data_IF_954716114973
#
_entry.id   IF_954716114973
#
_cell.length_a   1.000
_cell.length_b   1.000
_cell.length_c   1.000
_cell.angle_alpha   90.00
_cell.angle_beta   90.00
_cell.angle_gamma   90.00
#
_symmetry.space_group_name_H-M   'P 1'
#
loop_
_entity.id
_entity.type
_entity.pdbx_description
1 polymer ?
#
# COMPACT_ATOMS: atom_id res chain seq x y z
N UNK A 1 -41.74 9.13 3.97
CA UNK A 1 -40.29 10.22 4.08
C UNK A 1 -39.64 8.91 4.15
N UNK A 2 -38.47 9.19 2.80
CA UNK A 2 -37.11 8.34 2.74
C UNK A 2 -36.45 8.93 2.77
N UNK A 3 -35.67 7.74 4.56
CA UNK A 3 -34.44 8.80 4.39
C UNK A 3 -33.33 8.40 3.72
N UNK A 4 -32.71 9.77 2.72
CA UNK A 4 -31.33 9.73 1.68
C UNK A 4 -30.11 8.92 2.47
N UNK A 5 -30.20 7.93 2.42
CA UNK A 5 -28.98 6.95 2.68
C UNK A 5 -27.78 7.85 1.51
N UNK A 6 -26.87 9.06 2.23
CA UNK A 6 -25.85 9.48 1.93
C UNK A 6 -24.99 8.37 1.56
N UNK A 7 -24.81 8.44 -0.03
CA UNK A 7 -23.40 7.64 -0.76
C UNK A 7 -22.35 8.37 -0.46
N UNK A 8 -21.38 7.61 0.89
CA UNK A 8 -20.73 8.07 1.32
C UNK A 8 -19.11 8.24 0.09
N UNK A 9 -18.62 8.88 -0.30
CA UNK A 9 -17.58 9.35 -1.06
C UNK A 9 -16.60 8.62 -0.68
N UNK A 10 -16.15 7.54 -1.95
CA UNK A 10 -15.09 6.36 -1.50
C UNK A 10 -14.03 6.94 -2.20
N UNK A 11 -14.10 8.63 -2.60
CA UNK A 11 -12.84 8.89 -3.68
C UNK A 11 -12.12 9.81 -2.27
N UNK A 12 -12.92 10.19 -1.20
CA UNK A 12 -12.32 11.11 0.00
C UNK A 12 -11.47 10.56 0.69
N UNK A 13 -10.09 10.82 0.97
CA UNK A 13 -8.90 10.22 1.93
C UNK A 13 -9.30 10.77 3.07
N UNK A 14 -9.08 10.48 4.45
CA UNK A 14 -8.89 10.89 5.43
C UNK A 14 -7.17 11.63 5.18
N UNK A 15 -6.98 12.20 5.93
CA UNK A 15 -5.55 12.76 6.17
C UNK A 15 -4.17 11.64 6.89
N UNK A 16 -4.85 10.57 7.43
CA UNK A 16 -3.66 9.51 7.86
C UNK A 16 -3.50 8.86 6.30
N UNK A 17 -4.92 8.31 5.99
CA UNK A 17 -4.46 7.56 4.50
C UNK A 17 -3.77 8.41 3.70
N UNK A 18 -3.66 9.20 3.61
CA UNK A 18 -3.50 10.35 2.52
C UNK A 18 -1.50 10.37 2.54
N UNK A 19 -1.66 10.32 4.16
CA UNK A 19 -0.15 9.83 4.22
C UNK A 19 0.72 8.97 4.55
N UNK A 20 -0.24 7.70 4.58
CA UNK A 20 0.28 6.26 4.09
C UNK A 20 0.40 6.11 2.80
N UNK A 21 -0.47 6.47 1.92
CA UNK A 21 -0.69 6.27 0.95
C UNK A 21 0.88 7.50 -0.13
N UNK A 22 0.97 8.40 0.22
CA UNK A 22 1.88 9.00 -0.48
C UNK A 22 3.26 8.54 -0.06
N UNK A 23 3.74 7.91 1.49
CA UNK A 23 4.78 7.48 2.03
C UNK A 23 5.05 5.88 0.98
N UNK A 24 4.14 5.27 0.95
CA UNK A 24 4.10 4.06 -0.14
C UNK A 24 3.86 4.54 -1.70
N UNK A 25 3.49 5.63 -2.15
CA UNK A 25 4.09 5.97 -3.55
C UNK A 25 5.42 6.13 -3.46
N UNK A 26 6.08 6.85 -2.85
CA UNK A 26 7.33 7.59 -2.87
C UNK A 26 7.92 6.46 -2.67
N UNK A 27 7.82 5.34 -1.86
CA UNK A 27 8.60 3.69 -1.85
C UNK A 27 8.93 3.33 -3.36
N UNK A 28 7.71 3.33 -3.58
CA UNK A 28 7.00 2.61 -5.67
C UNK A 28 7.76 3.66 -6.54
N UNK A 29 7.45 4.84 -6.51
CA UNK A 29 8.15 5.59 -7.17
C UNK A 29 9.73 5.84 -6.89
N UNK A 30 10.80 5.88 -6.32
CA UNK A 30 12.42 5.83 -5.98
C UNK A 30 12.70 4.21 -5.94
N UNK A 31 12.16 3.64 -5.74
CA UNK A 31 12.78 1.68 -5.16
C UNK A 31 12.05 0.87 -6.36
N UNK A 32 10.46 1.01 -6.42
CA UNK A 32 10.78 -0.31 -7.07
C UNK A 32 10.32 0.50 -8.77
N UNK A 33 9.56 1.19 -9.28
CA UNK A 33 9.80 1.73 -10.61
C UNK A 33 10.61 1.59 -11.26
N UNK A 34 12.38 2.13 -10.40
CA UNK A 34 13.36 2.20 -11.64
C UNK A 34 13.84 0.56 -11.83
N UNK A 35 13.72 -0.06 -11.12
CA UNK A 35 14.42 -1.89 -10.74
C UNK A 35 13.43 -2.58 -11.33
N UNK A 36 12.24 -2.41 -11.18
CA UNK A 36 11.33 -3.40 -11.84
C UNK A 36 11.95 -4.33 -13.17
N UNK A 37 12.40 -3.53 -14.27
CA UNK A 37 12.45 -3.95 -14.84
C UNK A 37 14.00 -4.85 -15.39
N UNK A 38 14.94 -4.25 -14.29
CA UNK A 38 16.19 -5.40 -14.26
C UNK A 38 15.70 -6.50 -13.19
N UNK A 39 15.11 -6.53 -12.73
CA UNK A 39 14.36 -7.67 -11.56
C UNK A 39 13.94 -8.61 -12.25
N UNK A 40 12.67 -8.24 -13.12
CA UNK A 40 11.96 -8.90 -14.34
C UNK A 40 12.87 -9.39 -15.35
N UNK A 41 13.96 -9.18 -15.94
CA UNK A 41 14.85 -9.55 -17.05
C UNK A 41 15.80 -10.51 -16.19
N UNK A 42 16.61 -10.65 -15.07
CA UNK A 42 17.76 -11.23 -14.64
C UNK A 42 16.55 -12.13 -13.88
N UNK A 43 15.14 -12.46 -13.71
CA UNK A 43 14.61 -13.67 -12.65
C UNK A 43 15.02 -13.77 -11.19
N UNK A 44 15.52 -12.52 -10.62
CA UNK A 44 15.50 -12.23 -9.47
C UNK A 44 14.80 -12.09 -8.58
N UNK A 45 14.83 -12.24 -7.49
CA UNK A 45 14.18 -12.16 -6.43
C UNK A 45 14.15 -11.11 -5.72
N UNK A 46 13.39 -10.05 -5.33
CA UNK A 46 14.11 -8.45 -4.64
C UNK A 46 14.04 -8.89 -3.31
N UNK A 47 14.46 -9.20 -2.55
CA UNK A 47 14.90 -9.43 -0.88
C UNK A 47 15.37 -8.00 -0.82
N UNK A 48 16.06 -7.01 -1.41
CA UNK A 48 15.85 -5.79 -0.74
C UNK A 48 14.58 -4.81 -0.69
N UNK A 49 13.83 -5.23 -1.37
CA UNK A 49 12.46 -4.41 -1.24
C UNK A 49 11.22 -5.05 -0.42
N UNK A 50 11.18 -6.50 -0.20
CA UNK A 50 10.93 -7.29 0.58
C UNK A 50 11.18 -6.88 2.15
N UNK A 51 12.40 -6.46 2.40
CA UNK A 51 12.99 -6.59 3.89
C UNK A 51 12.51 -4.70 4.20
N UNK A 52 12.97 -3.77 3.42
CA UNK A 52 11.87 -2.47 3.12
C UNK A 52 10.20 -2.37 3.62
N UNK A 53 9.80 -3.52 2.88
CA UNK A 53 8.30 -3.33 3.13
C UNK A 53 7.83 -3.75 4.45
N UNK A 54 8.53 -4.92 4.85
CA UNK A 54 8.47 -5.44 6.02
C UNK A 54 8.68 -4.59 7.42
N UNK A 55 10.06 -2.92 7.24
CA UNK A 55 9.99 -2.08 7.77
C UNK A 55 9.04 -1.14 7.89
N UNK A 56 8.49 -1.15 7.02
CA UNK A 56 7.18 -0.72 6.82
C UNK A 56 5.90 -0.60 6.93
N UNK A 57 5.93 -2.25 7.75
CA UNK A 57 4.39 -3.04 8.26
C UNK A 57 3.88 -3.26 7.04
N UNK A 58 3.94 -3.34 5.72
CA UNK A 58 3.07 -3.28 4.69
C UNK A 58 2.36 -4.85 4.98
N UNK A 59 3.28 -5.89 5.18
CA UNK A 59 2.61 -7.12 5.56
C UNK A 59 1.78 -7.30 6.92
N UNK A 60 1.52 -6.74 7.43
CA UNK A 60 0.73 -6.51 8.78
C UNK A 60 -0.57 -5.49 9.22
N UNK A 61 -0.91 -5.33 7.51
CA UNK A 61 -1.43 -3.53 7.25
C UNK A 61 -3.03 -3.71 8.25
N UNK A 62 -3.75 -4.85 7.65
CA UNK A 62 -4.52 -5.31 8.29
C UNK A 62 -5.06 -6.09 9.58
N UNK A 63 -3.18 -6.71 10.15
CA UNK A 63 -3.84 -7.84 11.44
C UNK A 63 -3.92 -6.38 12.52
N UNK A 64 -4.64 -6.93 13.59
CA UNK A 64 -4.41 -5.90 14.66
C UNK A 64 -3.34 -5.30 15.46
N UNK A 65 -2.83 -4.57 16.16
CA UNK A 65 -1.73 -4.05 16.88
C UNK A 65 -1.30 -5.24 18.16
N UNK A 66 -2.27 -5.31 18.60
CA UNK A 66 -2.14 -6.83 19.33
C UNK A 66 -0.89 -8.08 19.28
N UNK A 67 -1.26 -8.71 17.75
CA UNK A 67 -0.46 -9.15 16.61
C UNK A 67 1.03 -8.32 16.47
N UNK A 68 1.08 -6.96 16.56
CA UNK A 68 2.04 -6.11 15.92
C UNK A 68 1.77 -5.82 14.36
N UNK A 69 1.05 -5.87 13.98
CA UNK A 69 0.61 -5.63 12.44
C UNK A 69 -0.49 -3.80 12.86
N UNK A 70 -0.70 -3.12 11.61
CA UNK A 70 -1.12 -1.71 11.72
C UNK A 70 -2.56 -1.37 12.19
N UNK A 71 -3.69 -2.60 12.50
CA UNK A 71 -4.86 -2.55 12.49
C UNK A 71 -5.70 -1.83 11.79
N UNK A 72 -5.35 -1.50 10.18
CA UNK A 72 -6.02 -0.46 9.24
C UNK A 72 -7.07 -1.53 8.58
N UNK A 73 -8.10 -0.33 8.35
CA UNK A 73 -9.46 -1.13 7.28
C UNK A 73 -8.71 -1.49 6.05
N UNK A 74 -9.44 -2.24 5.27
CA UNK A 74 -9.94 -2.85 4.23
C UNK A 74 -9.37 -1.79 2.85
N UNK A 75 -10.27 -0.52 3.31
CA UNK A 75 -10.01 0.09 2.33
C UNK A 75 -8.83 0.33 1.66
N UNK A 76 -7.69 1.17 3.06
CA UNK A 76 -6.80 1.61 3.49
C UNK A 76 -5.53 0.80 2.97
N UNK A 77 -5.95 -0.64 3.35
CA UNK A 77 -5.14 -1.65 2.39
C UNK A 77 -5.38 -1.85 1.09
N UNK A 78 -6.44 -1.37 0.73
CA UNK A 78 -6.89 -1.58 -0.70
C UNK A 78 -6.28 -0.28 -1.47
N UNK A 79 -6.06 0.65 -0.83
CA UNK A 79 -5.25 1.98 -1.94
C UNK A 79 -3.66 1.78 -1.55
N UNK A 80 -2.99 0.85 -0.52
CA UNK A 80 -1.77 0.55 -0.43
C UNK A 80 -1.47 -0.36 -1.35
N UNK A 81 -2.26 -1.03 -1.52
CA UNK A 81 -1.89 -2.41 -3.11
C UNK A 81 -2.13 -1.99 -4.44
N UNK A 82 -3.01 -0.73 -4.48
CA UNK A 82 -3.02 -0.25 -5.62
C UNK A 82 -1.68 1.30 -6.18
N UNK A 83 -1.27 1.44 -4.94
CA UNK A 83 0.25 1.90 -5.46
C UNK A 83 1.60 1.23 -5.61
N UNK A 84 1.65 -0.15 -4.63
CA UNK A 84 2.55 -0.95 -4.79
C UNK A 84 2.36 -1.59 -6.48
N UNK A 85 1.43 -1.68 -6.76
CA UNK A 85 1.12 -2.08 -8.08
C UNK A 85 1.30 -1.55 -9.47
N UNK A 86 1.20 -0.02 -9.08
CA UNK A 86 1.76 0.75 -9.85
C UNK A 86 2.77 0.84 -10.29
N UNK A 87 3.50 0.26 -9.24
CA UNK A 87 5.29 0.34 -9.46
C UNK A 87 5.98 -0.52 -10.13
N UNK A 88 5.20 -2.34 -9.29
CA UNK A 88 5.66 -3.71 -10.16
C UNK A 88 4.47 -4.40 -9.78
N UNK A 89 3.47 -5.09 -10.61
CA UNK A 89 2.87 -6.39 -10.46
C UNK A 89 3.38 -7.62 -11.55
N UNK A 90 4.15 -8.37 -10.83
CA UNK A 90 4.58 -9.49 -11.86
C UNK A 90 3.77 -10.79 -11.00
#
# INVERSE_FOLDING_TARGET
>A
MATATASSTYTEKTDEQKAIIEMVRQFADEQIIPNAEHFDHEDEFPQDFVEQMKELGLFGVTIPEEYGGMGLDLTTYVMIVEELSRGWIS
#
